data_IF_123035878127
#
_entry.id   IF_123035878127
#
_cell.length_a   1.000
_cell.length_b   1.000
_cell.length_c   1.000
_cell.angle_alpha   90.00
_cell.angle_beta   90.00
_cell.angle_gamma   90.00
#
_symmetry.space_group_name_H-M   'P 1'
#
loop_
_entity.id
_entity.type
_entity.pdbx_description
1 polymer ?
#
# COMPACT_ATOMS: atom_id res chain seq x y z
N UNK A 1 12.54 -16.10 -8.94
CA UNK A 1 12.37 -14.96 -9.82
C UNK A 1 12.35 -14.13 -9.04
N UNK A 2 12.01 -12.71 -9.41
CA UNK A 2 11.42 -11.50 -8.75
C UNK A 2 10.11 -11.29 -9.10
N UNK A 3 8.89 -11.07 -7.58
CA UNK A 3 7.25 -10.90 -7.24
C UNK A 3 7.13 -9.32 -7.93
N UNK A 4 6.26 -9.14 -8.61
CA UNK A 4 6.06 -7.96 -8.95
C UNK A 4 5.22 -7.11 -7.93
N UNK A 5 5.63 -5.78 -7.24
CA UNK A 5 4.52 -5.10 -6.58
C UNK A 5 3.65 -4.38 -7.81
N UNK A 6 2.33 -4.63 -8.06
CA UNK A 6 1.24 -3.83 -9.37
C UNK A 6 1.30 -2.60 -9.08
N UNK A 7 1.79 -1.29 -8.92
CA UNK A 7 1.72 0.01 -8.51
C UNK A 7 0.16 0.58 -9.28
N UNK A 8 -0.59 0.41 -8.98
CA UNK A 8 -2.37 0.95 -9.79
C UNK A 8 -2.36 2.40 -9.19
N UNK A 9 -2.24 3.30 -10.29
CA UNK A 9 -2.34 4.48 -9.94
C UNK A 9 -3.92 5.50 -10.21
N UNK A 10 -4.52 4.32 -10.83
CA UNK A 10 -6.14 4.84 -10.97
C UNK A 10 -6.59 3.39 -11.46
N UNK A 11 -8.43 3.50 -12.33
CA UNK A 11 -9.23 1.95 -11.84
C UNK A 11 -8.47 1.45 -13.18
N UNK A 12 -8.20 2.25 -14.41
CA UNK A 12 -7.66 1.74 -15.58
C UNK A 12 -6.65 0.92 -15.28
N UNK A 13 -5.98 0.81 -14.57
CA UNK A 13 -4.47 -0.13 -14.34
C UNK A 13 -4.86 -1.37 -13.68
N UNK A 14 -6.11 -1.23 -12.74
CA UNK A 14 -7.14 -2.24 -12.06
C UNK A 14 -7.33 -3.07 -12.94
N UNK A 15 -7.73 -2.71 -14.51
CA UNK A 15 -8.34 -3.44 -15.82
C UNK A 15 -7.11 -4.09 -16.00
N UNK A 16 -5.89 -3.17 -16.26
CA UNK A 16 -4.79 -3.85 -17.02
C UNK A 16 -4.28 -4.93 -15.72
N UNK A 17 -4.25 -5.30 -15.01
CA UNK A 17 -3.98 -5.89 -13.36
C UNK A 17 -4.85 -7.11 -14.14
N UNK A 18 -6.50 -7.01 -14.10
CA UNK A 18 -7.29 -8.44 -14.22
C UNK A 18 -6.92 -8.71 -15.71
N UNK A 19 -6.48 -7.92 -16.47
CA UNK A 19 -6.23 -8.60 -17.98
C UNK A 19 -5.16 -9.21 -17.31
N UNK A 20 -4.00 -9.12 -16.94
CA UNK A 20 -2.86 -10.05 -16.62
C UNK A 20 -2.78 -11.13 -16.35
N UNK A 21 -3.74 -11.08 -14.91
CA UNK A 21 -4.18 -11.91 -14.38
C UNK A 21 -4.75 -13.08 -15.18
N UNK A 22 -5.54 -12.80 -16.28
CA UNK A 22 -6.43 -13.75 -17.14
C UNK A 22 -5.54 -14.44 -17.84
N UNK A 23 -4.47 -13.63 -18.91
CA UNK A 23 -3.64 -13.94 -19.31
C UNK A 23 -2.61 -15.16 -18.51
N UNK A 24 -2.47 -15.00 -17.46
CA UNK A 24 -1.83 -16.02 -16.71
C UNK A 24 -0.06 -15.85 -16.63
N UNK A 25 -0.29 -14.46 -16.61
CA UNK A 25 1.36 -13.76 -16.45
C UNK A 25 1.54 -13.43 -15.33
N UNK A 26 1.27 -13.63 -14.12
CA UNK A 26 0.95 -13.36 -13.13
C UNK A 26 1.53 -14.26 -12.06
N UNK A 27 2.20 -14.65 -11.25
CA UNK A 27 2.59 -15.75 -10.11
C UNK A 27 1.50 -15.45 -8.82
N UNK A 28 1.31 -16.21 -8.27
CA UNK A 28 0.66 -16.24 -7.22
C UNK A 28 1.14 -16.01 -5.66
N UNK A 29 0.77 -15.87 -4.60
CA UNK A 29 0.19 -14.30 -4.53
C UNK A 29 0.27 -13.03 -5.10
N UNK A 30 -0.87 -12.72 -6.15
CA UNK A 30 -1.02 -11.03 -6.58
C UNK A 30 -0.87 -9.75 -5.52
N UNK A 31 0.23 -9.80 -5.45
CA UNK A 31 1.02 -7.93 -4.71
C UNK A 31 0.34 -6.72 -5.25
N UNK A 32 -0.53 -5.89 -5.14
CA UNK A 32 -0.67 -4.68 -5.56
C UNK A 32 -1.09 -3.51 -4.83
N UNK A 33 -0.22 -2.10 -5.22
CA UNK A 33 -0.17 -0.78 -4.26
C UNK A 33 -1.42 -0.26 -5.10
N UNK A 34 -1.69 0.79 -4.36
CA UNK A 34 -3.01 1.55 -4.98
C UNK A 34 -2.38 3.22 -4.50
N UNK A 35 -1.50 3.37 -4.91
CA UNK A 35 -1.10 5.06 -5.37
C UNK A 35 -1.95 5.90 -5.39
N UNK A 36 -2.50 6.57 -4.32
CA UNK A 36 -3.75 7.53 -4.06
C UNK A 36 -3.04 8.99 -3.99
N UNK A 37 -4.02 10.25 -4.31
CA UNK A 37 -3.68 11.52 -4.30
C UNK A 37 -2.26 11.93 -5.04
N UNK A 38 -1.52 11.15 -5.98
CA UNK A 38 -0.80 11.53 -7.63
C UNK A 38 -1.60 12.87 -8.17
N UNK A 39 -1.36 13.76 -9.05
CA UNK A 39 -1.72 14.20 -10.22
C UNK A 39 -1.73 13.50 -10.99
N UNK A 40 -3.21 13.75 -11.56
CA UNK A 40 -4.03 13.29 -12.52
C UNK A 40 -4.37 11.41 -12.46
N UNK A 41 -3.65 10.79 -11.21
CA UNK A 41 -4.49 9.65 -11.18
C UNK A 41 -5.76 9.72 -10.02
N UNK A 42 -5.57 8.65 -9.16
CA UNK A 42 -7.26 8.45 -8.06
C UNK A 42 -6.99 9.54 -6.97
N UNK A 43 -8.24 10.09 -6.56
CA UNK A 43 -7.83 11.13 -5.42
C UNK A 43 -7.91 10.29 -4.51
N UNK A 44 -7.24 10.97 -3.59
CA UNK A 44 -7.14 10.16 -2.44
C UNK A 44 -8.26 10.66 -1.14
N UNK A 45 -9.28 10.40 -1.44
CA UNK A 45 -10.92 10.69 -0.85
C UNK A 45 -10.91 9.38 -0.40
N UNK A 46 -11.88 9.08 0.42
CA UNK A 46 -12.28 7.74 0.78
C UNK A 46 -13.40 7.07 0.29
N UNK A 47 -14.02 7.84 -1.26
CA UNK A 47 -15.24 7.37 -1.64
C UNK A 47 -14.41 6.44 -2.99
N UNK A 48 -13.27 7.40 -3.86
CA UNK A 48 -12.04 6.82 -4.86
C UNK A 48 -11.16 5.76 -4.26
N UNK A 49 -10.93 5.71 -2.87
CA UNK A 49 -9.89 4.40 -2.38
C UNK A 49 -11.27 3.50 -1.91
N UNK A 50 -12.02 3.48 -1.36
CA UNK A 50 -13.24 2.37 -1.50
C UNK A 50 -13.65 1.85 -2.55
N UNK A 51 -13.94 2.45 -3.72
CA UNK A 51 -14.35 1.92 -4.73
C UNK A 51 -13.14 1.15 -5.54
N UNK A 52 -11.61 1.46 -5.35
CA UNK A 52 -10.60 0.60 -6.02
C UNK A 52 -10.24 -0.36 -5.41
N UNK A 53 -10.94 -0.19 -3.46
CA UNK A 53 -10.45 -1.66 -3.20
C UNK A 53 -11.53 -2.59 -3.27
N UNK A 54 -12.85 -1.98 -3.43
CA UNK A 54 -13.64 -3.08 -3.83
C UNK A 54 -13.52 -3.91 -5.08
N UNK A 55 -12.80 -3.34 -6.24
CA UNK A 55 -12.42 -3.41 -7.95
C UNK A 55 -11.25 -4.31 -7.63
N UNK A 56 -10.57 -4.71 -6.00
CA UNK A 56 -9.50 -5.64 -6.38
C UNK A 56 -10.04 -7.35 -6.80
N UNK A 57 -9.12 -8.28 -7.81
CA UNK A 57 -9.20 -8.94 -7.69
C UNK A 57 -9.47 -9.62 -6.49
N UNK A 58 -10.06 -11.21 -6.47
CA UNK A 58 -10.00 -12.08 -4.61
C UNK A 58 -8.72 -12.58 -5.27
N UNK A 59 -8.81 -12.42 -3.43
CA UNK A 59 -7.29 -13.27 -2.91
C UNK A 59 -5.99 -12.23 -3.27
N UNK A 60 -6.25 -11.37 -3.41
CA UNK A 60 -5.21 -10.50 -3.84
C UNK A 60 -4.61 -9.91 -2.72
N UNK A 61 -3.09 -9.31 -2.26
CA UNK A 61 -2.57 -8.99 -1.30
C UNK A 61 -2.43 -7.18 -1.81
N UNK A 62 -3.13 -6.35 -1.19
CA UNK A 62 -2.86 -5.05 -1.37
C UNK A 62 -1.97 -4.28 -0.22
N UNK A 63 -1.50 -3.04 -0.97
CA UNK A 63 -0.83 -2.10 -0.13
C UNK A 63 -1.86 -1.02 -0.43
N UNK A 64 -1.36 0.29 0.99
CA UNK A 64 -2.24 1.51 0.00
C UNK A 64 -1.40 2.62 0.61
N UNK A 65 -1.19 3.81 -0.51
CA UNK A 65 -0.84 5.15 0.17
C UNK A 65 -1.32 6.41 -0.20
N UNK A 66 -0.83 7.40 0.55
CA UNK A 66 -1.30 8.80 -0.36
C UNK A 66 -0.02 9.42 -0.04
N UNK A 67 -0.02 10.65 -0.67
CA UNK A 67 1.51 11.72 -0.86
C UNK A 67 1.32 12.78 0.08
N UNK A 68 2.39 13.13 0.93
CA UNK A 68 2.50 14.26 1.64
C UNK A 68 1.37 14.29 2.94
N UNK A 69 1.19 15.18 3.11
CA UNK A 69 0.09 15.24 4.47
C UNK A 69 -0.79 13.94 4.74
N UNK A 70 -1.45 13.58 3.41
CA UNK A 70 -2.22 12.53 3.87
C UNK A 70 -1.64 10.71 3.70
N UNK A 71 -0.15 11.02 4.03
CA UNK A 71 0.69 9.27 4.50
C UNK A 71 0.08 9.06 5.17
N UNK A 72 0.15 9.92 6.68
CA UNK A 72 0.01 8.92 7.78
C UNK A 72 -1.45 8.83 8.17
N UNK A 73 -2.21 10.02 7.87
CA UNK A 73 -3.78 9.80 7.57
C UNK A 73 -4.39 8.23 6.79
N UNK A 74 -3.49 7.90 5.51
CA UNK A 74 -3.53 6.78 4.61
C UNK A 74 -3.50 5.20 5.49
N UNK A 75 -2.35 5.44 6.42
CA UNK A 75 -1.56 4.46 7.04
C UNK A 75 -3.05 3.93 8.01
N UNK A 76 -4.12 4.53 8.29
CA UNK A 76 -5.19 4.13 9.06
C UNK A 76 -6.19 3.84 8.20
N UNK A 77 -6.38 4.55 6.81
CA UNK A 77 -7.17 4.10 6.03
C UNK A 77 -7.16 2.89 5.40
N UNK A 78 -5.88 2.70 4.98
CA UNK A 78 -5.47 1.98 4.34
C UNK A 78 -5.74 0.17 5.33
N UNK A 79 -5.54 0.08 6.63
CA UNK A 79 -5.66 -0.87 7.49
C UNK A 79 -7.20 -0.95 8.21
N UNK A 80 -8.05 0.20 7.90
CA UNK A 80 -9.29 -0.09 8.49
C UNK A 80 -10.13 -1.04 6.53
N UNK A 81 -9.45 -0.42 5.58
CA UNK A 81 -9.90 -1.36 4.61
C UNK A 81 -9.26 -3.06 4.39
N UNK A 82 -8.59 -3.56 5.44
CA UNK A 82 -7.98 -4.40 5.44
C UNK A 82 -6.56 -4.62 4.52
N UNK A 83 -5.90 -3.34 3.98
CA UNK A 83 -4.94 -3.63 3.33
C UNK A 83 -3.85 -3.50 4.18
N UNK A 84 -2.28 -3.52 3.68
CA UNK A 84 -0.76 -3.38 4.19
C UNK A 84 -1.10 -1.84 3.97
N UNK A 85 0.39 -0.97 4.67
CA UNK A 85 0.43 0.48 4.76
C UNK A 85 1.59 0.22 3.95
N UNK A 86 1.93 1.87 3.57
CA UNK A 86 3.29 1.95 3.05
C UNK A 86 3.70 3.62 3.45
N UNK A 87 4.72 3.95 4.36
CA UNK A 87 5.20 5.24 4.61
C UNK A 87 6.92 5.58 3.94
N UNK A 88 7.23 6.48 4.19
CA UNK A 88 8.62 6.77 4.03
C UNK A 88 8.62 8.05 3.63
N UNK A 89 9.68 8.73 3.28
CA UNK A 89 10.23 10.33 2.66
C UNK A 89 10.09 10.25 0.97
N UNK A 90 9.72 9.19 0.33
CA UNK A 90 9.60 8.96 -0.88
C UNK A 90 8.25 10.00 -1.37
N UNK A 91 7.45 8.93 -0.34
CA UNK A 91 5.80 9.91 -0.17
C UNK A 91 5.36 11.26 0.33
N UNK A 92 6.63 11.70 1.68
CA UNK A 92 6.47 12.58 2.06
C UNK A 92 7.72 13.00 3.30
N UNK A 93 7.96 14.29 3.13
CA UNK A 93 9.05 15.06 3.72
C UNK A 93 9.06 15.01 5.42
N UNK A 94 7.59 15.38 5.74
CA UNK A 94 7.61 16.17 6.78
C UNK A 94 6.62 14.86 8.00
N UNK A 95 6.87 15.17 8.86
CA UNK A 95 6.83 14.34 10.08
C UNK A 95 5.22 15.10 10.75
N UNK A 96 4.94 16.33 10.66
CA UNK A 96 4.11 17.69 10.92
C UNK A 96 4.53 18.81 10.41
N UNK A 97 3.13 19.76 10.15
CA UNK A 97 3.30 21.30 9.69
C UNK A 97 4.79 21.70 9.84
N UNK A 98 5.55 21.62 8.62
CA UNK A 98 6.87 22.50 9.20
C UNK A 98 7.96 22.02 9.87
N UNK A 99 7.99 21.08 10.06
CA UNK A 99 8.67 19.35 10.65
C UNK A 99 9.33 18.56 9.40
N UNK A 100 10.74 18.49 9.33
CA UNK A 100 10.91 17.40 8.39
C UNK A 100 10.80 15.99 9.40
N UNK A 101 11.13 15.14 8.58
CA UNK A 101 10.61 13.43 8.88
C UNK A 101 12.15 13.20 8.78
N UNK A 102 12.92 12.08 9.29
CA UNK A 102 13.00 10.61 8.62
C UNK A 102 12.62 9.72 8.35
N UNK A 103 12.90 8.47 7.57
CA UNK A 103 11.95 7.48 7.33
C UNK A 103 11.96 6.76 8.92
N UNK A 104 12.66 6.62 9.67
CA UNK A 104 12.40 5.66 11.04
C UNK A 104 11.32 6.61 11.90
N UNK A 105 11.08 7.77 11.80
CA UNK A 105 10.16 8.64 12.18
C UNK A 105 8.75 8.27 11.94
N UNK A 106 8.72 8.58 10.70
CA UNK A 106 7.50 8.02 9.47
C UNK A 106 7.01 6.09 9.96
N UNK A 107 7.60 5.44 10.32
CA UNK A 107 7.70 4.68 10.25
C UNK A 107 7.27 3.82 12.33
N UNK A 108 7.87 5.39 13.15
CA UNK A 108 7.43 5.13 14.14
C UNK A 108 6.28 5.24 14.25
N UNK A 109 5.75 6.64 13.87
CA UNK A 109 4.31 6.82 13.56
C UNK A 109 3.22 6.04 13.37
N UNK A 110 3.66 5.09 12.06
CA UNK A 110 3.03 4.00 11.43
C UNK A 110 2.52 3.18 12.34
N UNK A 111 3.12 2.81 12.78
CA UNK A 111 3.34 1.41 13.93
C UNK A 111 2.65 1.93 15.30
N UNK A 112 3.04 3.27 15.52
CA UNK A 112 2.13 3.97 16.45
C UNK A 112 0.85 4.14 16.58
N UNK A 113 0.53 4.36 15.29
CA UNK A 113 -1.14 4.40 14.46
C UNK A 113 -1.59 2.80 14.66
N UNK A 114 -1.25 1.90 13.94
CA UNK A 114 -1.45 0.61 13.73
C UNK A 114 -1.79 -0.28 15.04
N UNK A 115 -0.52 0.21 16.08
CA UNK A 115 -0.91 -0.86 17.52
C UNK A 115 -2.07 -0.25 17.65
N UNK A 116 -2.73 1.08 18.03
CA UNK A 116 -3.43 1.80 18.67
C UNK A 116 -4.66 1.18 18.19
N UNK A 117 -4.80 1.05 16.68
CA UNK A 117 -6.14 0.47 16.16
C UNK A 117 -6.02 -1.45 16.41
N UNK A 118 -4.99 -1.85 17.44
CA UNK A 118 -5.01 -3.40 17.50
C UNK A 118 -4.03 -4.28 16.69
N UNK A 119 -3.27 -3.01 15.75
CA UNK A 119 -3.30 -3.76 14.24
C UNK A 119 -1.85 -4.24 14.89
N UNK A 120 -1.40 -5.75 14.30
CA UNK A 120 -0.07 -6.58 14.84
C UNK A 120 0.78 -5.91 13.51
N UNK A 121 1.85 -5.50 13.97
CA UNK A 121 3.06 -5.38 12.50
C UNK A 121 4.11 -6.55 12.51
N UNK A 122 3.90 -6.94 11.36
CA UNK A 122 4.49 -8.33 10.58
C UNK A 122 6.04 -7.99 10.42
N UNK A 123 7.00 -9.24 11.02
CA UNK A 123 8.19 -9.01 10.54
C UNK A 123 8.63 -9.48 8.96
N UNK A 124 10.11 -8.91 8.79
CA UNK A 124 9.89 -9.32 7.59
C UNK A 124 9.83 -10.92 7.22
N UNK A 125 10.30 -11.78 7.84
CA UNK A 125 10.35 -13.57 7.48
C UNK A 125 9.11 -13.60 7.29
N UNK A 126 7.88 -12.87 7.74
CA UNK A 126 6.59 -13.50 7.82
C UNK A 126 5.97 -12.68 6.33
N UNK A 127 6.42 -11.35 6.03
CA UNK A 127 6.32 -11.08 4.62
C UNK A 127 6.58 -11.91 3.90
N UNK A 128 7.93 -12.16 3.93
CA UNK A 128 8.40 -13.74 3.02
C UNK A 128 7.45 -14.57 2.81
N UNK A 129 6.94 -15.07 3.97
CA UNK A 129 6.32 -16.44 3.52
C UNK A 129 4.57 -16.11 3.14
N UNK A 130 4.15 -14.70 3.86
CA UNK A 130 2.93 -14.67 3.08
C UNK A 130 2.85 -14.21 1.78
N UNK A 131 4.07 -13.59 0.76
CA UNK A 131 3.84 -13.09 -0.54
C UNK A 131 4.97 -14.57 -0.84
N UNK A 132 5.68 -15.01 -0.38
CA UNK A 132 6.54 -16.36 -1.23
C UNK A 132 7.75 -16.01 -1.46
N UNK A 133 8.13 -15.07 -0.94
CA UNK A 133 9.47 -14.39 -0.96
C UNK A 133 10.77 -15.22 -0.90
N UNK A 134 11.82 -15.39 -1.64
CA UNK A 134 12.86 -16.02 -1.64
C UNK A 134 14.08 -15.02 -1.07
N UNK A 135 14.61 -14.81 0.68
CA UNK A 135 15.40 -14.36 0.21
C UNK A 135 17.19 -14.43 -0.58
N UNK A 136 17.49 -13.73 -1.18
CA UNK A 136 18.48 -13.25 -1.86
C UNK A 136 19.75 -12.99 -0.48
N UNK A 137 21.31 -13.42 -0.68
CA UNK A 137 22.32 -13.31 -0.32
C UNK A 137 22.87 -12.09 -1.02
#
# INVERSE_FOLDING_TARGET
>A
GVRAELEVFDTGHLVMVKDLIAEGLLDDPIMIQLCMGIAYGAPDDPSTFMAMVNQLPPGAIFSAFSISRMQLPYVAMAALAGGNVRVGLEDNIYLSRGELASNADLVTRAVKILENMNVNVIAPQDVRKKLKLTKHS
#
